data_IF_589785359053
#
_entry.id   IF_589785359053
#
_cell.length_a   1.000
_cell.length_b   1.000
_cell.length_c   1.000
_cell.angle_alpha   90.00
_cell.angle_beta   90.00
_cell.angle_gamma   90.00
#
_symmetry.space_group_name_H-M   'P 1'
#
loop_
_entity.id
_entity.type
_entity.pdbx_description
1 polymer ?
#
# COMPACT_ATOMS: atom_id res chain seq x y z
N UNK A 1 38.16 -8.98 16.19
CA UNK A 1 37.86 -10.23 15.57
C UNK A 1 36.51 -9.61 14.56
N UNK A 2 37.15 -8.47 13.17
CA UNK A 2 36.70 -8.21 12.51
C UNK A 2 36.14 -9.43 11.25
N UNK A 3 35.19 -10.38 11.12
CA UNK A 3 34.80 -10.64 10.31
C UNK A 3 34.74 -10.05 9.05
N UNK A 4 34.66 -10.39 7.61
CA UNK A 4 34.21 -9.19 6.35
C UNK A 4 32.46 -9.26 6.84
N UNK A 5 32.71 -7.88 6.89
CA UNK A 5 31.00 -7.08 7.04
C UNK A 5 30.02 -7.88 6.09
N UNK A 6 28.46 -7.94 6.11
CA UNK A 6 28.34 -8.43 5.41
C UNK A 6 27.94 -7.48 4.05
N UNK A 7 28.04 -8.14 3.29
CA UNK A 7 28.10 -8.32 1.73
C UNK A 7 27.29 -6.66 1.26
N UNK A 8 27.52 -5.68 0.82
CA UNK A 8 26.14 -4.96 0.52
C UNK A 8 26.27 -5.04 -1.02
N UNK A 9 25.03 -5.34 -1.73
CA UNK A 9 25.01 -5.93 -2.75
C UNK A 9 23.89 -4.63 -3.74
N UNK A 10 24.69 -4.50 -5.14
CA UNK A 10 23.70 -3.27 -6.03
C UNK A 10 23.17 -3.90 -6.89
N UNK A 11 21.64 -3.80 -7.57
CA UNK A 11 20.75 -2.97 -5.99
C UNK A 11 20.43 -3.48 -5.10
N UNK A 12 20.19 -2.51 -3.76
CA UNK A 12 19.67 -3.93 -2.69
C UNK A 12 18.80 -4.65 -2.73
N UNK A 13 18.73 -5.65 -1.82
CA UNK A 13 17.75 -6.26 -2.02
C UNK A 13 16.42 -6.28 -1.81
N UNK A 14 16.35 -5.04 -1.09
CA UNK A 14 14.67 -4.06 -1.12
C UNK A 14 14.19 -3.62 -1.90
N UNK A 15 15.27 -3.27 -3.06
CA UNK A 15 14.77 -2.24 -4.05
C UNK A 15 14.19 -3.14 -5.24
N UNK A 16 12.61 -2.49 -5.37
CA UNK A 16 12.12 -3.01 -6.46
C UNK A 16 11.73 -2.03 -7.54
N UNK A 17 11.00 -2.07 -8.44
CA UNK A 17 10.48 -1.49 -9.78
C UNK A 17 9.18 -0.63 -9.32
N UNK A 18 8.82 0.58 -9.60
CA UNK A 18 7.75 1.03 -9.22
C UNK A 18 6.46 -0.43 -9.65
N UNK A 19 5.15 0.15 -9.67
CA UNK A 19 3.95 -1.24 -10.08
C UNK A 19 3.60 -0.02 -11.20
N UNK A 20 3.02 -1.37 -12.20
CA UNK A 20 2.82 -0.79 -13.81
C UNK A 20 1.82 0.18 -13.28
N UNK A 21 0.82 -0.08 -12.95
CA UNK A 21 -0.28 0.59 -13.12
C UNK A 21 -0.57 1.76 -12.22
N UNK A 22 0.80 2.35 -11.50
CA UNK A 22 0.73 3.79 -11.35
C UNK A 22 0.77 4.63 -12.40
N UNK A 23 1.63 4.30 -13.33
CA UNK A 23 1.60 4.96 -14.90
C UNK A 23 0.34 4.85 -15.57
N UNK A 24 -0.36 3.96 -15.26
CA UNK A 24 -1.67 3.83 -16.30
C UNK A 24 -2.99 4.41 -15.96
N UNK A 25 -2.87 5.29 -14.48
CA UNK A 25 -3.69 5.97 -13.94
C UNK A 25 -3.89 6.76 -13.73
N UNK A 26 -4.30 7.56 -13.67
CA UNK A 26 -4.43 9.57 -13.04
C UNK A 26 -4.61 9.39 -11.35
N UNK A 27 -3.30 9.18 -10.96
CA UNK A 27 -2.96 9.04 -9.24
C UNK A 27 -3.00 10.63 -8.44
N UNK A 28 -3.98 10.55 -7.43
CA UNK A 28 -4.16 12.15 -7.05
C UNK A 28 -2.73 12.33 -6.67
N UNK A 29 -1.99 13.51 -6.47
CA UNK A 29 -0.86 14.22 -6.03
C UNK A 29 -0.35 13.59 -5.29
N UNK A 30 -1.01 13.74 -4.07
CA UNK A 30 -0.85 13.43 -2.64
C UNK A 30 0.36 12.03 -2.61
N UNK A 31 -1.03 10.79 -3.39
CA UNK A 31 -0.32 9.16 -3.88
C UNK A 31 0.91 9.50 -4.22
N UNK A 32 0.86 10.16 -5.75
CA UNK A 32 2.46 10.40 -6.36
C UNK A 32 3.50 10.36 -5.55
N UNK A 33 3.30 11.63 -4.95
CA UNK A 33 4.54 12.46 -3.86
C UNK A 33 4.83 11.40 -3.29
N UNK A 34 3.79 10.97 -2.28
CA UNK A 34 4.15 9.76 -1.14
C UNK A 34 5.03 9.06 -1.63
N UNK A 35 4.25 7.44 -2.98
CA UNK A 35 5.05 6.59 -3.31
C UNK A 35 6.38 7.27 -3.64
N UNK A 36 6.56 8.17 -4.50
CA UNK A 36 8.00 8.77 -4.79
C UNK A 36 9.16 8.36 -3.78
N UNK A 37 8.81 9.21 -2.41
CA UNK A 37 9.55 9.39 -1.68
C UNK A 37 9.74 7.48 -0.84
N UNK A 38 8.89 7.12 -0.54
CA UNK A 38 8.49 5.91 -0.07
C UNK A 38 9.18 4.79 -0.49
N UNK A 39 9.09 4.89 -2.17
CA UNK A 39 10.18 3.99 -3.22
C UNK A 39 11.87 5.05 -3.22
N UNK A 40 12.01 5.87 -2.83
CA UNK A 40 13.33 6.45 -2.88
C UNK A 40 13.71 6.26 -1.66
N UNK A 41 12.84 5.91 -0.55
CA UNK A 41 13.59 5.24 0.65
C UNK A 41 14.44 3.77 0.34
N UNK A 42 13.13 2.89 -0.30
CA UNK A 42 13.12 1.51 -0.82
C UNK A 42 14.57 1.50 -1.35
N UNK A 43 14.58 2.36 -2.30
CA UNK A 43 16.07 2.17 -3.34
C UNK A 43 17.21 2.20 -2.81
N UNK A 44 17.28 3.71 -1.52
CA UNK A 44 18.38 3.94 -1.15
C UNK A 44 18.64 2.52 0.69
N UNK A 45 17.99 1.62 0.26
CA UNK A 45 17.46 0.30 1.30
C UNK A 45 17.36 0.88 2.81
N UNK A 46 16.67 2.56 2.38
CA UNK A 46 16.34 2.82 4.05
C UNK A 46 15.03 2.12 4.98
N UNK A 47 15.11 1.54 4.75
CA UNK A 47 14.00 0.12 5.24
C UNK A 47 13.36 0.96 6.26
N UNK A 48 13.23 1.39 7.05
CA UNK A 48 12.75 2.09 8.36
C UNK A 48 11.79 3.35 7.74
N UNK A 49 12.55 4.07 7.18
CA UNK A 49 11.82 4.87 6.30
C UNK A 49 10.78 4.75 5.63
N UNK A 50 11.39 3.64 4.45
CA UNK A 50 10.26 2.82 3.85
C UNK A 50 9.21 2.69 4.46
N UNK A 51 8.90 2.29 5.66
CA UNK A 51 7.70 1.73 6.43
C UNK A 51 7.18 2.46 7.13
N UNK A 52 7.81 4.02 7.21
CA UNK A 52 6.88 4.86 7.50
C UNK A 52 5.78 5.44 6.29
N UNK A 53 6.90 5.57 4.66
CA UNK A 53 6.16 6.19 4.34
C UNK A 53 4.92 5.29 3.58
N UNK A 54 4.84 3.58 3.80
CA UNK A 54 4.18 2.70 3.52
C UNK A 54 2.93 3.10 5.03
N UNK A 55 2.87 3.17 6.34
CA UNK A 55 1.89 3.32 6.97
C UNK A 55 1.37 5.54 6.49
N UNK A 56 2.49 5.82 6.14
CA UNK A 56 1.62 7.16 5.30
C UNK A 56 0.43 7.17 3.85
N UNK A 57 0.97 6.08 3.60
CA UNK A 57 0.15 5.97 2.27
C UNK A 57 -1.18 5.20 2.61
N UNK A 58 -1.23 4.59 3.96
CA UNK A 58 -2.10 3.56 4.11
C UNK A 58 -3.26 4.54 5.40
N UNK A 59 -2.90 5.53 5.63
CA UNK A 59 -2.91 7.02 6.71
C UNK A 59 -3.97 7.49 5.54
N UNK A 60 -3.10 7.94 4.00
CA UNK A 60 -4.10 8.61 3.20
C UNK A 60 -5.18 7.68 2.78
N UNK A 61 -4.90 6.39 2.34
CA UNK A 61 -6.20 5.80 2.20
C UNK A 61 -7.29 6.13 2.71
N UNK A 62 -7.25 5.93 3.68
CA UNK A 62 -8.13 6.06 5.44
C UNK A 62 -8.95 7.55 5.32
N UNK A 63 -8.24 8.56 4.99
CA UNK A 63 -8.79 9.84 5.10
C UNK A 63 -9.39 10.20 3.85
N UNK A 64 -8.60 10.02 3.06
CA UNK A 64 -9.50 9.56 1.53
C UNK A 64 -10.91 9.49 1.55
N UNK A 65 -10.99 8.01 1.77
CA UNK A 65 -12.49 7.27 1.80
C UNK A 65 -13.43 7.50 2.52
N UNK A 66 -12.72 7.48 4.34
CA UNK A 66 -13.09 7.97 5.32
C UNK A 66 -13.16 9.26 6.13
N UNK A 67 -12.78 10.06 5.49
CA UNK A 67 -12.35 11.22 6.67
C UNK A 67 -11.08 11.41 7.30
N UNK A 68 -11.23 12.43 8.20
CA UNK A 68 -10.13 11.95 9.44
C UNK A 68 -10.48 11.25 10.44
N UNK A 69 -10.14 10.04 10.81
CA UNK A 69 -10.59 9.23 11.84
C UNK A 69 -9.56 9.64 13.07
N UNK A 70 -9.96 9.01 14.18
CA UNK A 70 -9.35 9.14 15.25
C UNK A 70 -8.41 7.60 15.67
N UNK A 71 -8.25 7.00 14.69
CA UNK A 71 -6.83 5.66 14.69
C UNK A 71 -7.26 4.94 13.58
N UNK A 72 -6.54 3.90 13.21
CA UNK A 72 -6.18 2.90 12.11
C UNK A 72 -7.43 2.09 12.01
N UNK A 73 -7.79 1.82 13.28
CA UNK A 73 -8.69 0.25 13.44
C UNK A 73 -9.99 0.66 13.32
N UNK A 74 -10.38 1.95 13.34
CA UNK A 74 -11.67 3.11 12.86
C UNK A 74 -11.62 3.19 11.57
N UNK A 75 -10.66 3.33 10.92
CA UNK A 75 -10.34 3.70 9.34
C UNK A 75 -10.52 2.89 8.42
N UNK A 76 -9.83 1.30 9.33
CA UNK A 76 -9.76 -0.03 7.97
C UNK A 76 -11.45 -0.18 8.47
N UNK A 77 -11.90 0.22 9.84
CA UNK A 77 -13.54 -0.24 9.50
C UNK A 77 -14.05 0.08 8.89
N UNK A 78 -14.13 1.44 8.71
CA UNK A 78 -15.51 2.50 7.69
C UNK A 78 -14.52 1.94 6.36
N UNK A 79 -13.57 1.45 5.53
CA UNK A 79 -12.79 1.30 4.18
C UNK A 79 -13.87 -0.05 4.43
N UNK A 80 -14.07 -0.71 5.16
CA UNK A 80 -14.62 -2.37 4.99
C UNK A 80 -15.86 -2.52 4.38
N UNK A 81 -16.98 -1.19 5.66
CA UNK A 81 -18.35 -1.12 5.59
C UNK A 81 -18.01 0.01 4.15
N UNK A 82 -17.50 0.44 3.32
CA UNK A 82 -17.51 0.86 1.73
C UNK A 82 -17.10 -0.19 1.17
N UNK A 83 -17.05 -1.53 1.15
CA UNK A 83 -16.58 -2.55 0.27
C UNK A 83 -15.06 -2.59 -0.40
N UNK A 84 -14.52 -1.68 0.04
CA UNK A 84 -12.95 -0.98 -1.03
C UNK A 84 -12.09 -2.29 -0.18
N UNK A 85 -12.19 -2.93 1.18
CA UNK A 85 -11.84 -3.69 1.64
C UNK A 85 -12.41 -5.20 2.16
N UNK A 86 -12.12 -6.21 2.06
CA UNK A 86 -12.16 -7.47 2.53
C UNK A 86 -11.66 -7.14 4.39
N UNK A 87 -12.39 -8.42 5.14
CA UNK A 87 -12.14 -8.59 6.83
C UNK A 87 -10.52 -9.38 6.08
N UNK A 88 -10.59 -9.92 5.43
CA UNK A 88 -9.07 -10.39 5.47
C UNK A 88 -7.92 -9.65 4.86
N UNK A 89 -8.31 -8.88 4.06
CA UNK A 89 -7.51 -7.76 3.52
C UNK A 89 -7.50 -6.50 5.13
N UNK A 90 -8.08 -6.58 5.67
CA UNK A 90 -8.24 -5.38 7.11
C UNK A 90 -7.15 -6.04 8.04
N UNK A 91 -6.99 -7.31 8.19
CA UNK A 91 -6.14 -8.31 9.16
C UNK A 91 -4.36 -8.07 8.55
N UNK A 92 -4.50 -8.42 7.20
CA UNK A 92 -3.47 -7.68 6.17
C UNK A 92 -2.43 -6.44 6.59
N UNK A 93 -3.48 -5.47 6.38
CA UNK A 93 -3.34 -4.21 6.44
C UNK A 93 -2.52 -3.94 8.00
N UNK A 94 -4.09 -4.54 8.80
CA UNK A 94 -3.46 -4.52 10.35
C UNK A 94 -1.77 -4.49 10.74
N UNK A 95 -1.44 -5.92 9.97
CA UNK A 95 0.21 -6.03 10.24
C UNK A 95 1.25 -4.87 9.72
N UNK A 96 0.86 -4.53 8.49
CA UNK A 96 1.46 -3.42 7.55
C UNK A 96 1.70 -2.24 8.54
N UNK A 97 0.55 -1.82 8.84
CA UNK A 97 0.57 -0.79 9.60
C UNK A 97 1.53 -0.94 11.37
N UNK A 98 1.33 -2.17 11.69
CA UNK A 98 2.24 -2.09 13.34
C UNK A 98 3.12 -2.88 12.38
N UNK A 99 3.86 -3.10 11.76
CA UNK A 99 5.38 -3.27 11.32
C UNK A 99 5.93 -1.99 11.30
N UNK A 100 5.38 -0.69 10.81
CA UNK A 100 5.62 0.87 10.21
C UNK A 100 5.53 1.11 11.59
N UNK A 101 4.30 1.26 12.83
CA UNK A 101 4.33 1.82 14.02
C UNK A 101 5.88 1.00 14.52
N UNK A 102 6.29 -0.14 14.80
CA UNK A 102 7.11 -0.87 15.17
C UNK A 102 8.47 -0.06 14.82
N UNK A 103 8.63 0.14 13.57
CA UNK A 103 9.94 0.33 12.73
C UNK A 103 10.04 1.81 13.26
N UNK A 104 9.23 3.00 13.19
CA UNK A 104 8.83 4.17 13.90
C UNK A 104 9.54 4.55 15.04
N UNK A 105 8.70 3.86 16.33
CA UNK A 105 8.94 3.91 17.61
C UNK A 105 9.71 3.46 18.11
N UNK A 106 9.61 1.70 17.73
CA UNK A 106 10.31 1.14 18.48
C UNK A 106 11.06 0.58 18.43
N UNK A 107 12.40 0.93 17.25
CA UNK A 107 13.46 0.42 16.89
C UNK A 107 13.49 -0.35 15.73
N UNK A 108 12.56 -1.79 16.16
CA UNK A 108 12.23 -2.98 15.38
C UNK A 108 13.12 -2.47 13.31
N UNK A 109 13.84 -3.04 13.06
CA UNK A 109 14.70 -3.24 11.81
C UNK A 109 13.90 -4.31 10.80
N UNK A 110 12.77 -3.97 10.48
CA UNK A 110 12.44 -5.19 9.31
C UNK A 110 13.52 -5.23 8.28
N UNK A 111 13.19 -6.99 7.63
CA UNK A 111 14.13 -7.16 7.05
C UNK A 111 13.40 -7.03 5.75
N UNK A 112 13.88 -6.99 4.67
CA UNK A 112 13.90 -6.72 2.94
C UNK A 112 12.65 -7.73 2.50
N UNK A 113 12.29 -8.60 3.01
CA UNK A 113 10.93 -9.64 3.12
C UNK A 113 10.04 -9.07 3.82
N UNK A 114 9.70 -8.49 4.94
CA UNK A 114 9.07 -8.30 5.46
C UNK A 114 8.58 -6.54 4.79
N UNK A 115 9.27 -5.92 4.44
CA UNK A 115 9.47 -4.55 3.77
C UNK A 115 8.66 -4.88 2.30
N UNK A 116 9.10 -5.96 1.46
CA UNK A 116 8.23 -6.14 0.36
C UNK A 116 6.70 -6.06 0.79
N UNK A 117 6.81 -7.46 1.49
CA UNK A 117 4.92 -7.93 2.00
C UNK A 117 4.65 -6.28 2.53
N UNK A 118 4.91 -5.28 3.03
CA UNK A 118 4.12 -4.09 3.91
C UNK A 118 4.03 -3.21 2.53
N UNK A 119 4.70 -3.47 1.47
CA UNK A 119 4.89 -2.33 0.17
C UNK A 119 3.59 -3.13 -0.77
N UNK A 120 3.98 -4.29 -1.17
CA UNK A 120 2.78 -5.01 -1.88
C UNK A 120 1.29 -4.93 -1.10
N UNK A 121 1.26 -4.67 0.21
CA UNK A 121 0.11 -4.27 0.44
C UNK A 121 -0.44 -3.12 0.11
N UNK A 122 0.34 -2.38 0.49
CA UNK A 122 0.09 -0.79 0.15
C UNK A 122 -0.22 -0.81 -1.54
N UNK A 123 0.52 -1.50 -2.28
CA UNK A 123 0.25 -1.11 -3.73
C UNK A 123 -1.28 -2.06 -3.70
N UNK A 124 -1.41 -2.86 -3.03
CA UNK A 124 -2.99 -3.50 -3.64
C UNK A 124 -3.84 -2.58 -2.96
N UNK A 125 -3.86 -2.35 -1.64
CA UNK A 125 -4.73 -1.26 -1.54
C UNK A 125 -5.05 0.26 -2.30
N UNK A 126 -4.27 1.04 -2.25
CA UNK A 126 -4.24 1.95 -3.68
C UNK A 126 -4.78 1.85 -4.76
N UNK A 127 -4.42 0.50 -5.27
CA UNK A 127 -4.86 0.10 -6.73
C UNK A 127 -6.21 -0.51 -7.07
N UNK A 128 -6.81 -0.87 -5.80
CA UNK A 128 -7.61 -1.82 -5.47
C UNK A 128 -9.20 -0.59 -5.13
N UNK A 129 -8.53 0.92 -4.13
CA UNK A 129 -9.12 1.80 -4.39
C UNK A 129 -9.18 2.47 -5.60
N UNK A 130 -8.63 2.72 -6.78
CA UNK A 130 -8.53 3.25 -8.20
C UNK A 130 -9.28 2.49 -9.04
N UNK A 131 -9.00 1.04 -8.62
CA UNK A 131 -10.22 0.23 -9.40
C UNK A 131 -11.94 0.43 -9.38
N UNK A 132 -11.73 0.53 -8.04
CA UNK A 132 -13.19 0.69 -7.97
C UNK A 132 -14.53 2.16 -8.33
N UNK A 133 -13.37 3.04 -8.82
CA UNK A 133 -13.63 4.17 -10.07
C UNK A 133 -13.72 3.07 -11.26
N UNK A 134 -12.74 2.64 -11.85
CA UNK A 134 -12.70 1.58 -12.82
C UNK A 134 -13.88 1.18 -13.11
N UNK A 135 -14.07 0.11 -12.11
CA UNK A 135 -14.85 -0.34 -12.45
C UNK A 135 -16.77 -0.65 -12.66
N UNK A 136 -16.62 1.01 -11.72
CA UNK A 136 -18.34 1.60 -12.21
C UNK A 136 -18.62 1.82 -13.44
N UNK A 137 -17.25 2.96 -14.04
CA UNK A 137 -17.60 2.86 -15.50
C UNK A 137 -17.50 1.92 -16.10
N UNK A 138 -17.00 0.85 -16.00
CA UNK A 138 -16.77 -0.28 -16.84
C UNK A 138 -18.42 -1.09 -16.88
N UNK A 139 -18.78 -1.30 -15.11
CA UNK A 139 -19.97 -1.45 -15.31
C UNK A 139 -20.94 -0.85 -16.58
N UNK A 140 -21.20 0.73 -16.29
CA UNK A 140 -21.90 1.45 -17.29
C UNK A 140 -21.71 1.07 -19.07
N UNK A 141 -20.29 1.02 -19.08
CA UNK A 141 -20.48 0.72 -20.49
C UNK A 141 -21.02 -0.40 -21.13
N UNK A 142 -20.77 -1.57 -20.30
CA UNK A 142 -20.69 -2.97 -20.32
C UNK A 142 -22.61 -3.49 -21.11
N UNK A 143 -22.57 -3.77 -22.20
CA UNK A 143 -24.09 -4.11 -22.62
C UNK A 143 -24.73 -5.18 -21.38
N UNK A 144 -26.23 -5.26 -21.44
CA UNK A 144 -26.69 -5.78 -20.52
C UNK A 144 -27.19 -7.12 -21.12
N UNK A 145 -27.14 -8.49 -20.62
CA UNK A 145 -26.70 -9.65 -20.71
C UNK A 145 -28.49 -9.89 -21.57
N UNK A 146 -28.47 -10.42 -22.96
CA UNK A 146 -29.63 -10.52 -23.71
C UNK A 146 -30.83 -11.46 -22.54
N UNK A 147 -31.53 -11.45 -22.64
CA UNK A 147 -32.98 -12.23 -22.54
C UNK A 147 -32.66 -13.63 -22.62
N UNK A 148 -32.53 -14.25 -21.34
CA UNK A 148 -33.03 -16.56 -22.09
C UNK A 148 -33.87 -16.61 -22.79
N UNK A 149 -33.85 -17.03 -24.07
CA UNK A 149 -34.72 -17.55 -24.61
C UNK A 149 -35.66 -18.19 -23.86
N UNK A 150 -37.23 -18.40 -24.12
CA UNK A 150 -37.49 -19.40 -22.79
C UNK A 150 -37.82 -20.74 -23.76
#
# INVERSE_FOLDING_TARGET
>A
MDGPGPATYFPPRVSRRKPTWASHYDLPSEYLSLLEETYTALHADSRRLAMMGARALIDTVIRRNAGDQQNFSQGLRALAEKCLISEQERKIIEAAIEAGHASAHRGHKPTAKDVNVVIDTVERLIHTEILAEQARELKKSTPPRPPRAA
#
